data_IF_611176385908
#
_entry.id   IF_611176385908
#
_cell.length_a   1.000
_cell.length_b   1.000
_cell.length_c   1.000
_cell.angle_alpha   90.00
_cell.angle_beta   90.00
_cell.angle_gamma   90.00
#
_symmetry.space_group_name_H-M   'P 1'
#
loop_
_entity.id
_entity.type
_entity.pdbx_description
1 polymer ?
#
# COMPACT_ATOMS: atom_id res chain seq x y z
N UNK A 1 -18.26 -25.94 17.76
CA UNK A 1 -17.79 -24.39 17.99
C UNK A 1 -17.44 -24.04 16.19
N UNK A 2 -17.82 -23.02 16.36
CA UNK A 2 -18.32 -22.34 14.24
C UNK A 2 -16.56 -21.73 14.55
N UNK A 3 -15.63 -21.45 13.41
CA UNK A 3 -14.64 -20.80 13.59
C UNK A 3 -15.03 -19.45 13.21
N UNK A 4 -14.52 -18.44 13.92
CA UNK A 4 -14.96 -16.54 14.15
C UNK A 4 -14.52 -16.22 12.57
N UNK A 5 -15.41 -16.13 11.46
CA UNK A 5 -14.97 -15.31 10.61
C UNK A 5 -13.56 -14.50 10.69
N UNK A 6 -12.87 -14.84 9.35
CA UNK A 6 -11.37 -14.45 9.60
C UNK A 6 -11.33 -12.94 8.85
N UNK A 7 -12.83 -11.85 8.81
CA UNK A 7 -12.63 -10.80 8.68
C UNK A 7 -12.55 -9.95 9.87
N UNK A 8 -12.97 -10.53 10.73
CA UNK A 8 -13.05 -9.91 12.08
C UNK A 8 -11.36 -9.37 12.55
N UNK A 9 -10.44 -10.21 12.18
CA UNK A 9 -9.32 -10.08 12.33
C UNK A 9 -8.33 -9.24 11.42
N UNK A 10 -9.02 -8.44 10.59
CA UNK A 10 -8.06 -7.78 9.64
C UNK A 10 -9.44 -6.21 9.84
N UNK A 11 -7.63 -5.36 10.50
CA UNK A 11 -8.41 -4.30 10.84
C UNK A 11 -8.38 -2.96 9.46
N UNK A 12 -8.95 -2.25 8.90
CA UNK A 12 -9.28 -1.09 7.59
C UNK A 12 -9.14 -0.13 8.08
N UNK A 13 -7.87 0.63 8.49
CA UNK A 13 -7.76 1.84 8.74
C UNK A 13 -7.09 2.54 7.56
N UNK A 14 -7.10 4.07 7.73
CA UNK A 14 -5.89 4.82 7.10
C UNK A 14 -4.87 5.16 7.86
N UNK A 15 -4.11 5.29 7.08
CA UNK A 15 -2.63 5.43 6.94
C UNK A 15 -2.38 6.62 9.18
N UNK A 16 -3.60 7.34 9.33
CA UNK A 16 -3.57 8.51 9.98
C UNK A 16 -4.41 7.66 11.34
N UNK A 17 -5.28 6.56 10.89
CA UNK A 17 -5.72 5.82 12.00
C UNK A 17 -5.03 5.14 12.57
N UNK A 18 -3.88 4.63 11.88
CA UNK A 18 -2.87 4.07 12.99
C UNK A 18 -1.80 4.50 13.72
N UNK A 19 -2.06 5.74 14.02
CA UNK A 19 -0.90 6.47 15.19
C UNK A 19 -1.11 5.84 16.37
N UNK A 20 0.66 5.07 16.48
CA UNK A 20 0.51 4.69 18.03
C UNK A 20 0.07 3.18 18.00
N UNK A 21 -0.08 2.75 16.53
CA UNK A 21 0.01 1.07 16.89
C UNK A 21 0.86 0.72 15.88
N UNK A 22 1.08 -0.72 15.94
CA UNK A 22 1.83 -1.53 15.20
C UNK A 22 1.18 -2.70 15.02
N UNK A 23 1.48 -2.95 13.48
CA UNK A 23 0.89 -4.42 13.23
C UNK A 23 1.67 -5.65 12.38
N UNK A 24 1.95 -6.80 12.47
CA UNK A 24 2.92 -7.68 12.19
C UNK A 24 2.94 -7.69 10.29
N UNK A 25 1.52 -7.41 10.20
CA UNK A 25 1.58 -7.42 8.33
C UNK A 25 0.96 -6.13 8.33
N UNK A 26 1.06 -4.87 6.98
CA UNK A 26 0.64 -4.34 6.60
C UNK A 26 0.34 -4.39 5.17
N UNK A 27 -0.41 -3.57 4.92
CA UNK A 27 -1.22 -4.07 3.02
C UNK A 27 -1.24 -2.34 2.72
N UNK A 28 -0.31 -1.93 2.19
CA UNK A 28 -0.83 -0.20 2.05
C UNK A 28 -0.92 -0.05 0.38
N UNK A 29 -1.84 0.03 -0.15
CA UNK A 29 -2.72 1.03 -1.08
C UNK A 29 -2.78 2.39 -1.19
N UNK A 30 -1.98 2.62 -2.31
CA UNK A 30 -1.39 3.70 -3.22
C UNK A 30 -2.54 3.92 -4.28
N UNK A 31 -3.42 3.54 -4.31
CA UNK A 31 -4.18 3.79 -5.80
C UNK A 31 -4.97 5.40 -5.64
N UNK A 32 -4.55 5.85 -6.36
CA UNK A 32 -5.28 7.41 -6.94
C UNK A 32 -4.99 7.48 -7.91
N UNK A 33 -5.39 7.48 -9.15
CA UNK A 33 -5.24 8.13 -10.44
C UNK A 33 -6.59 9.09 -10.68
N UNK A 34 -6.09 10.38 -10.23
CA UNK A 34 -7.13 11.41 -10.65
C UNK A 34 -6.53 11.91 -12.11
N UNK A 35 -7.30 12.44 -13.12
CA UNK A 35 -6.33 12.96 -14.43
C UNK A 35 -5.87 14.67 -13.68
N UNK A 36 -6.12 15.28 -12.97
CA UNK A 36 -6.04 16.57 -12.63
C UNK A 36 -5.17 17.34 -11.47
N UNK A 37 -4.90 15.96 -10.73
CA UNK A 37 -4.15 17.08 -9.33
C UNK A 37 -3.33 16.12 -8.60
N UNK A 38 -2.22 15.62 -8.83
CA UNK A 38 -0.84 15.93 -8.31
C UNK A 38 -0.93 14.35 -7.18
N UNK A 39 0.18 14.14 -6.77
CA UNK A 39 0.15 12.80 -6.21
C UNK A 39 -0.27 13.01 -4.83
N UNK A 40 -1.74 13.49 -4.18
CA UNK A 40 -2.24 15.00 -3.29
C UNK A 40 -1.23 13.78 -1.69
N UNK A 41 -1.85 12.87 -1.89
CA UNK A 41 -1.60 11.48 -0.50
C UNK A 41 0.12 11.25 -0.57
N UNK A 42 0.55 11.01 -1.60
CA UNK A 42 2.08 10.53 -1.84
C UNK A 42 3.25 11.20 -2.14
N UNK A 43 2.85 12.52 -1.58
CA UNK A 43 3.81 13.23 -1.24
C UNK A 43 3.99 13.87 0.34
N UNK A 44 3.25 13.04 0.60
CA UNK A 44 3.09 13.14 2.51
C UNK A 44 4.26 12.23 2.41
N UNK A 45 5.60 12.18 2.91
CA UNK A 45 6.58 11.09 2.93
C UNK A 45 6.19 11.00 4.52
N UNK A 46 5.58 11.92 5.56
CA UNK A 46 5.51 11.51 6.96
C UNK A 46 4.42 10.23 6.75
N UNK A 47 3.60 9.88 5.78
CA UNK A 47 2.73 8.73 5.38
C UNK A 47 3.36 7.68 5.55
N UNK A 48 3.79 7.70 4.56
CA UNK A 48 5.62 6.84 3.95
C UNK A 48 5.84 6.53 5.37
N UNK A 49 6.50 7.83 6.03
CA UNK A 49 7.39 6.55 7.48
C UNK A 49 6.79 6.14 8.17
N UNK A 50 5.78 6.22 8.57
CA UNK A 50 4.39 5.84 8.93
C UNK A 50 3.73 4.62 9.09
N UNK A 51 4.05 4.15 7.55
CA UNK A 51 3.53 3.19 7.07
C UNK A 51 4.52 2.08 6.90
N UNK A 52 5.76 2.70 6.75
CA UNK A 52 7.21 1.76 6.54
C UNK A 52 7.92 1.23 8.17
N UNK A 53 7.37 2.07 9.20
CA UNK A 53 8.12 2.23 10.44
C UNK A 53 6.94 1.61 11.14
N UNK A 54 5.60 1.17 11.14
CA UNK A 54 4.72 0.53 11.60
C UNK A 54 4.28 -1.24 11.36
N UNK A 55 5.01 -1.71 10.24
CA UNK A 55 5.03 -3.03 10.04
C UNK A 55 6.03 -3.93 10.70
N UNK A 56 5.63 -4.88 11.75
CA UNK A 56 6.20 -5.44 12.22
C UNK A 56 7.59 -6.35 11.81
N UNK A 57 6.85 -7.42 10.55
CA UNK A 57 7.09 -8.34 10.11
C UNK A 57 7.11 -8.08 8.56
N UNK A 58 6.64 -7.50 7.81
CA UNK A 58 5.70 -7.75 6.70
C UNK A 58 5.05 -6.43 6.43
N UNK A 59 5.30 -5.61 4.92
CA UNK A 59 4.92 -4.42 4.48
C UNK A 59 4.88 -4.64 2.91
N UNK A 60 3.40 -4.72 2.30
CA UNK A 60 2.97 -4.96 0.60
C UNK A 60 2.92 -3.76 0.51
N UNK A 61 3.20 -3.01 -0.39
CA UNK A 61 3.18 -2.22 -1.52
C UNK A 61 2.40 -2.30 -2.56
N UNK A 62 0.99 -1.67 -2.83
CA UNK A 62 0.51 -2.23 -4.25
C UNK A 62 0.34 -0.62 -4.72
N UNK A 63 0.63 -0.05 -5.91
CA UNK A 63 0.22 1.01 -6.84
C UNK A 63 0.74 1.17 -8.19
N UNK A 64 0.73 2.40 -8.79
CA UNK A 64 0.82 2.33 -9.91
C UNK A 64 2.24 2.81 -10.02
N UNK A 65 3.37 1.91 -10.71
CA UNK A 65 4.35 2.36 -10.95
C UNK A 65 5.07 3.56 -11.22
N UNK A 66 4.76 4.10 -12.26
CA UNK A 66 4.66 5.08 -13.32
C UNK A 66 4.31 6.71 -12.04
N UNK A 67 2.83 6.65 -11.72
CA UNK A 67 2.68 7.38 -10.72
C UNK A 67 3.57 7.78 -9.82
N UNK A 68 3.82 6.59 -8.57
CA UNK A 68 4.63 6.94 -7.81
C UNK A 68 6.39 7.11 -7.98
N UNK A 69 6.75 7.10 -9.12
CA UNK A 69 8.13 7.49 -9.65
C UNK A 69 8.39 8.60 -9.87
N UNK A 70 7.21 9.85 -9.99
CA UNK A 70 6.85 10.91 -10.00
C UNK A 70 7.45 11.98 -8.91
N UNK A 71 7.54 11.08 -8.18
CA UNK A 71 8.16 11.19 -6.36
C UNK A 71 9.73 10.53 -6.19
N UNK A 72 10.38 11.64 -5.88
CA UNK A 72 11.99 11.13 -5.89
C UNK A 72 11.67 10.10 -4.53
N UNK A 73 11.88 10.14 -3.06
CA UNK A 73 11.25 9.28 -2.28
C UNK A 73 10.80 8.12 -2.74
N UNK A 74 9.57 8.10 -3.59
CA UNK A 74 8.88 6.66 -4.04
C UNK A 74 9.92 6.33 -4.62
N UNK A 75 10.21 6.93 -5.73
CA UNK A 75 11.18 6.56 -6.79
C UNK A 75 12.92 5.38 -6.27
N UNK A 76 12.87 6.46 -5.35
CA UNK A 76 14.12 5.34 -4.06
C UNK A 76 13.58 4.27 -3.79
N UNK A 77 12.34 4.35 -3.13
CA UNK A 77 12.32 3.22 -2.03
C UNK A 77 11.89 2.13 -3.46
N UNK A 78 11.37 2.40 -4.61
CA UNK A 78 11.16 1.12 -5.53
C UNK A 78 12.27 0.47 -6.09
N UNK A 79 13.53 1.56 -5.95
CA UNK A 79 14.74 1.50 -6.49
C UNK A 79 15.16 -0.09 -5.21
N UNK A 80 15.40 0.68 -4.54
CA UNK A 80 15.87 -0.41 -3.46
C UNK A 80 14.67 -1.71 -3.45
N UNK A 81 13.21 -1.61 -3.54
CA UNK A 81 12.92 -3.16 -3.66
C UNK A 81 13.46 -4.03 -4.88
N UNK A 82 13.42 -3.15 -6.00
CA UNK A 82 14.13 -3.75 -7.03
C UNK A 82 15.68 -4.48 -6.87
N UNK A 83 16.46 -3.91 -6.17
CA UNK A 83 17.64 -4.09 -6.63
C UNK A 83 17.85 -5.11 -5.27
N UNK A 84 16.64 -5.54 -4.65
CA UNK A 84 16.73 -6.17 -3.22
C UNK A 84 15.62 -7.57 -3.73
N UNK A 85 15.42 -7.62 -4.98
CA UNK A 85 14.42 -8.62 -5.45
C UNK A 85 12.83 -8.44 -4.91
N UNK A 86 12.52 -7.61 -4.50
CA UNK A 86 11.13 -7.31 -3.53
C UNK A 86 10.12 -6.86 -4.13
N UNK A 87 10.36 -6.82 -5.72
CA UNK A 87 9.38 -5.64 -6.92
C UNK A 87 8.53 -6.86 -7.74
N UNK A 88 7.54 -7.03 -7.85
CA UNK A 88 6.65 -7.63 -9.15
C UNK A 88 5.84 -7.12 -9.82
N UNK A 89 5.83 -6.83 -11.12
CA UNK A 89 4.93 -6.26 -11.63
C UNK A 89 3.41 -6.91 -11.84
N UNK A 90 2.42 -6.61 -11.34
CA UNK A 90 1.01 -7.47 -11.49
C UNK A 90 0.15 -7.42 -12.78
N UNK A 91 0.34 -7.99 -13.21
CA UNK A 91 -1.08 -7.91 -14.65
C UNK A 91 -2.50 -8.48 -13.95
N UNK A 92 -2.74 -8.09 -13.05
CA UNK A 92 -4.23 -8.83 -12.40
C UNK A 92 -5.11 -8.64 -13.26
N UNK A 93 -5.61 -9.46 -14.38
CA UNK A 93 -7.12 -9.41 -15.23
C UNK A 93 -8.19 -9.43 -14.13
N UNK A 94 -8.68 -8.72 -13.38
CA UNK A 94 -10.07 -8.64 -12.84
C UNK A 94 -11.02 -8.79 -13.69
N UNK A 95 -11.66 -10.11 -14.07
CA UNK A 95 -12.66 -10.33 -14.27
C UNK A 95 -13.65 -9.60 -13.28
N UNK A 96 -14.27 -8.48 -13.68
CA UNK A 96 -15.25 -8.21 -13.01
C UNK A 96 -16.38 -8.79 -13.15
N UNK A 97 -16.75 -10.03 -12.43
CA UNK A 97 -18.47 -10.14 -12.68
C UNK A 97 -19.07 -9.25 -12.28
N UNK A 98 -19.68 -8.68 -13.56
CA UNK A 98 -20.82 -8.08 -13.90
C UNK A 98 -22.11 -8.78 -12.82
N UNK A 99 -22.29 -8.15 -11.98
CA UNK A 99 -23.39 -8.75 -11.26
C UNK A 99 -24.74 -7.97 -11.57
N UNK A 100 -25.62 -8.53 -12.55
CA UNK A 100 -26.87 -8.57 -13.98
C UNK A 100 -27.36 -8.95 -13.00
#
# INVERSE_FOLDING_TARGET
>A
MVPEPYYNKIEFNTVDGFQGREKDIIIFSCVRVGEDKGIGFLQDIRRMNVALTRAKSSLFILGNKAALESNSQWKALIQDAIQRGFYTDVSVKFKFCSFS
#
